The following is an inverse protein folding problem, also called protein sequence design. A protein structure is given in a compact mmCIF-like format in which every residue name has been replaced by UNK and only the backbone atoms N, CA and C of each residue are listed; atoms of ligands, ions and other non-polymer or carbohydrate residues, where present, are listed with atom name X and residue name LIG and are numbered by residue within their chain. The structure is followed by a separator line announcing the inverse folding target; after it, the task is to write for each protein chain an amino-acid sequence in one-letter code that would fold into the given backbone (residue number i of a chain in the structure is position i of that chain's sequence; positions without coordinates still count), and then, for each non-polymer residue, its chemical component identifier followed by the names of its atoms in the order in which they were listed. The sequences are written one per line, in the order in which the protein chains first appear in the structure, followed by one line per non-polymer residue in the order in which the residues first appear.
data_IF_867536349813
#
_entry.id   IF_867536349813
#
_cell.length_a   1.000
_cell.length_b   1.000
_cell.length_c   1.000
_cell.angle_alpha   90.00
_cell.angle_beta   90.00
_cell.angle_gamma   90.00
#
_symmetry.space_group_name_H-M   'P 1'
#
loop_
_entity.id
_entity.type
_entity.pdbx_description
1 polymer ?
#
# COMPACT_ATOMS: atom_id res chain seq x y z
N UNK A 1 21.95 -5.93 -35.13
CA UNK A 1 22.31 -4.87 -34.06
C UNK A 1 21.34 -5.68 -32.99
N UNK A 2 22.03 -6.19 -32.48
CA UNK A 2 21.31 -6.81 -30.68
C UNK A 2 20.78 -5.43 -29.88
N UNK A 3 19.87 -4.30 -29.55
CA UNK A 3 19.56 -3.48 -28.26
C UNK A 3 19.89 -4.19 -27.48
N UNK A 4 20.62 -4.22 -26.42
CA UNK A 4 20.58 -4.32 -25.20
C UNK A 4 19.73 -3.34 -24.57
N UNK A 5 18.53 -3.57 -23.31
CA UNK A 5 17.54 -2.85 -23.17
C UNK A 5 18.38 -2.92 -21.98
N UNK A 6 18.91 -1.47 -21.54
CA UNK A 6 19.33 -1.63 -20.08
C UNK A 6 18.35 -1.10 -18.98
N UNK A 7 17.94 -2.20 -18.12
CA UNK A 7 16.78 -2.30 -17.63
C UNK A 7 17.55 -0.87 -16.56
N UNK A 8 16.75 0.62 -16.61
CA UNK A 8 17.38 1.98 -15.66
C UNK A 8 16.65 1.57 -14.37
N UNK A 9 17.27 0.36 -13.70
CA UNK A 9 16.51 0.45 -12.45
C UNK A 9 16.74 0.52 -11.16
N UNK A 10 18.53 1.11 -11.30
CA UNK A 10 19.21 1.60 -10.04
C UNK A 10 19.43 2.85 -10.12
N UNK A 11 18.70 3.82 -10.42
CA UNK A 11 18.90 5.21 -9.73
C UNK A 11 17.21 5.48 -9.81
N UNK A 12 16.27 4.61 -9.74
CA UNK A 12 15.06 5.23 -9.91
C UNK A 12 15.24 5.52 -7.61
N UNK A 13 16.13 4.89 -7.29
CA UNK A 13 15.67 5.11 -5.37
C UNK A 13 16.44 6.49 -5.10
N UNK A 14 17.04 7.14 -5.78
CA UNK A 14 17.84 8.07 -5.37
C UNK A 14 16.84 9.79 -4.81
N UNK A 15 15.59 9.61 -4.99
CA UNK A 15 14.95 10.87 -4.54
C UNK A 15 13.53 10.37 -3.56
N UNK A 16 13.32 8.79 -3.46
CA UNK A 16 12.10 8.17 -3.00
C UNK A 16 11.69 8.69 -1.69
N UNK A 17 10.97 9.27 -0.93
CA UNK A 17 10.25 9.47 0.48
C UNK A 17 10.29 7.79 0.96
N UNK A 18 10.71 7.40 2.05
CA UNK A 18 10.27 6.51 2.99
C UNK A 18 8.86 5.15 2.53
N UNK A 19 7.99 6.26 2.31
CA UNK A 19 6.88 5.66 2.15
C UNK A 19 6.69 5.29 0.70
N UNK A 20 7.12 6.04 0.06
CA UNK A 20 7.18 5.42 -1.99
C UNK A 20 8.23 3.99 -1.80
N UNK A 21 9.38 4.47 -1.19
CA UNK A 21 10.30 2.82 -0.90
C UNK A 21 9.40 1.89 -0.06
N UNK A 22 8.62 1.68 0.21
CA UNK A 22 8.26 1.10 0.95
C UNK A 22 6.06 0.60 -0.03
N UNK A 23 6.02 1.55 -0.69
CA UNK A 23 4.96 1.12 -1.38
C UNK A 23 5.60 0.09 -2.87
N UNK A 24 6.64 0.69 -3.22
CA UNK A 24 7.41 -0.26 -4.05
C UNK A 24 7.64 -1.44 -3.84
N UNK A 25 7.96 -2.04 -2.46
CA UNK A 25 8.55 -3.39 -2.29
C UNK A 25 7.00 -4.21 -1.94
N UNK A 26 5.55 -3.43 -1.80
CA UNK A 26 4.59 -4.15 -1.85
C UNK A 26 3.18 -3.88 -3.03
N UNK A 27 4.34 -4.22 -4.27
CA UNK A 27 4.05 -3.96 -5.51
C UNK A 27 3.13 -3.01 -5.94
N UNK A 28 3.61 -1.79 -5.82
CA UNK A 28 2.80 -0.55 -5.77
C UNK A 28 3.61 -0.02 -6.64
N UNK A 29 2.91 1.16 -7.42
CA UNK A 29 3.49 1.65 -8.62
C UNK A 29 2.80 3.21 -8.94
N UNK A 30 3.71 3.85 -8.55
CA UNK A 30 2.86 5.48 -9.06
C UNK A 30 1.71 5.48 -10.67
N UNK A 31 0.96 5.74 -10.42
CA UNK A 31 -0.01 6.48 -11.66
C UNK A 31 1.00 7.36 -12.35
N UNK A 32 1.08 7.14 -13.56
CA UNK A 32 1.34 8.50 -14.67
C UNK A 32 1.13 9.24 -14.69
N UNK A 33 -0.72 9.44 -14.88
CA UNK A 33 -1.19 10.64 -15.04
C UNK A 33 -2.09 11.19 -14.09
N UNK A 34 -1.83 10.46 -12.40
CA UNK A 34 -2.32 11.00 -11.21
C UNK A 34 -1.05 11.58 -10.39
N UNK A 35 0.02 12.49 -10.13
CA UNK A 35 1.16 12.39 -9.06
C UNK A 35 0.47 11.66 -7.87
N UNK A 36 1.18 10.70 -6.89
CA UNK A 36 0.63 10.84 -5.18
C UNK A 36 -0.18 9.72 -5.69
N UNK A 37 -1.22 9.21 -6.34
CA UNK A 37 -1.59 8.23 -6.76
C UNK A 37 -0.75 6.92 -6.69
N UNK A 38 -0.74 5.86 -6.06
CA UNK A 38 -0.44 4.41 -6.29
C UNK A 38 -1.24 3.14 -6.69
N UNK A 39 -1.27 2.42 -7.54
CA UNK A 39 -1.43 1.29 -7.78
C UNK A 39 -1.25 -0.04 -7.24
N UNK A 40 -1.72 -0.72 -6.83
CA UNK A 40 -0.75 -1.94 -7.04
C UNK A 40 -1.31 -3.35 -8.00
N UNK A 41 -0.15 -3.48 -7.91
CA UNK A 41 0.31 -4.02 -9.62
C UNK A 41 -0.39 -5.92 -9.27
N UNK A 42 -0.90 -6.59 -7.66
CA UNK A 42 -0.82 -7.86 -7.77
C UNK A 42 -2.70 -7.93 -7.57
N UNK A 43 -2.80 -6.94 -6.72
CA UNK A 43 -4.12 -7.00 -6.05
C UNK A 43 -5.04 -5.65 -6.70
N UNK A 44 -5.92 -6.39 -7.29
CA UNK A 44 -7.06 -5.56 -8.54
C UNK A 44 -7.53 -4.44 -7.70
N UNK A 45 -7.71 -3.35 -8.20
CA UNK A 45 -8.30 -2.18 -7.60
C UNK A 45 -7.86 -1.29 -6.51
N UNK A 46 -6.75 -1.84 -5.73
CA UNK A 46 -6.08 -1.37 -4.18
C UNK A 46 -5.00 -0.52 -5.08
N UNK A 47 -5.24 0.53 -4.18
CA UNK A 47 -4.95 2.16 -4.63
C UNK A 47 -4.56 2.93 -3.01
N UNK A 48 -3.38 3.94 -3.23
CA UNK A 48 -3.05 4.18 -2.24
C UNK A 48 -2.65 5.67 -2.50
N UNK A 49 -3.21 6.69 -2.01
CA UNK A 49 -3.24 8.23 -2.28
C UNK A 49 -1.94 8.61 -1.36
N UNK A 50 -1.12 9.25 -1.79
CA UNK A 50 -0.08 10.36 -0.52
C UNK A 50 -0.67 11.22 -0.83
N UNK A 51 -1.15 11.57 0.49
CA UNK A 51 -1.72 13.40 0.59
C UNK A 51 -0.39 14.78 1.28
N UNK A 52 -0.93 15.12 1.69
CA UNK A 52 0.09 16.39 2.07
C UNK A 52 -0.14 16.15 3.28
N UNK A 53 -0.95 15.44 4.40
CA UNK A 53 -1.43 15.23 5.47
C UNK A 53 -1.73 13.77 6.42
N UNK A 54 -1.88 12.97 5.14
CA UNK A 54 -2.05 11.92 5.26
C UNK A 54 -2.10 10.83 4.05
N UNK A 55 -2.07 9.35 4.17
CA UNK A 55 -2.28 8.49 3.80
C UNK A 55 -3.25 7.61 3.28
N UNK A 56 -4.07 7.61 2.28
CA UNK A 56 -5.70 7.26 1.86
C UNK A 56 -5.48 5.92 1.11
N UNK A 57 -6.22 4.73 2.09
CA UNK A 57 -6.15 3.71 1.33
C UNK A 57 -7.22 3.73 0.36
N UNK A 58 -7.89 3.24 -0.59
CA UNK A 58 -8.52 3.34 -1.78
C UNK A 58 -9.06 1.23 -2.45
N UNK A 59 -9.90 1.62 -2.67
CA UNK A 59 -10.51 0.26 -3.46
C UNK A 59 -11.56 0.68 -4.39
N UNK A 60 -11.49 0.82 -5.68
CA UNK A 60 -12.17 1.23 -6.72
C UNK A 60 -12.13 3.17 -6.59
N UNK A 61 -11.78 4.09 -6.22
CA UNK A 61 -11.12 5.04 -5.90
C UNK A 61 -11.88 5.13 -3.79
N UNK A 62 -12.95 4.15 -3.61
CA UNK A 62 -13.54 4.39 -2.11
C UNK A 62 -12.34 4.44 -1.25
N UNK A 63 -12.69 5.62 -0.60
CA UNK A 63 -11.51 5.46 0.89
C UNK A 63 -12.17 4.35 2.30
N UNK A 64 -11.49 3.01 2.28
CA UNK A 64 -11.80 2.18 3.21
C UNK A 64 -10.49 2.60 4.73
N UNK A 65 -9.73 3.05 4.28
CA UNK A 65 -8.79 2.89 5.56
C UNK A 65 -7.60 4.52 5.18
N UNK A 66 -7.36 5.07 6.16
CA UNK A 66 -6.00 6.50 6.13
C UNK A 66 -4.95 6.94 7.51
N UNK A 67 -4.39 6.91 7.73
CA UNK A 67 -3.37 6.95 8.22
C UNK A 67 -1.85 8.08 8.35
N UNK A 68 -1.37 9.29 8.93
CA UNK A 68 -0.79 9.39 9.09
C UNK A 68 1.14 8.99 9.37
N UNK A 69 0.61 7.22 9.84
CA UNK A 69 1.74 6.76 10.51
C UNK A 69 2.74 5.85 9.46
N UNK A 70 3.67 6.28 8.76
CA UNK A 70 3.85 5.11 8.16
C UNK A 70 4.20 3.74 8.94
N UNK A 71 4.65 3.67 10.16
CA UNK A 71 4.21 2.25 10.85
C UNK A 71 3.09 1.40 10.65
N UNK A 72 2.07 2.21 10.67
CA UNK A 72 0.70 2.06 10.58
C UNK A 72 0.59 1.00 9.07
N UNK A 73 0.60 2.52 8.25
CA UNK A 73 0.61 2.10 6.44
C UNK A 73 1.77 0.32 6.71
N UNK A 74 2.76 0.28 7.47
CA UNK A 74 3.00 -1.14 6.86
C UNK A 74 2.32 -2.40 7.77
N UNK A 75 1.84 -1.84 8.78
CA UNK A 75 0.64 -2.82 9.40
C UNK A 75 -0.05 -3.73 8.56
N UNK A 76 -1.03 -2.34 7.90
CA UNK A 76 -1.89 -2.53 7.05
C UNK A 76 -2.01 -3.13 5.95
N UNK A 77 -0.25 -3.24 5.07
CA UNK A 77 -0.36 -3.35 3.54
C UNK A 77 -0.40 -4.93 3.94
N UNK A 78 0.50 -5.37 5.01
CA UNK A 78 1.05 -6.90 5.91
C UNK A 78 -0.42 -7.38 5.41
N UNK A 79 -1.20 -6.57 6.14
CA UNK A 79 -2.63 -6.97 6.45
C UNK A 79 -3.28 -7.56 5.52
N UNK A 80 -3.38 -6.44 4.30
CA UNK A 80 -4.34 -6.91 3.20
C UNK A 80 -3.42 -7.59 2.45
N UNK A 81 -1.93 -7.75 2.33
CA UNK A 81 -1.37 -9.19 1.60
C UNK A 81 -1.91 -10.17 1.99
N UNK A 82 -1.80 -10.72 3.58
CA UNK A 82 -2.40 -11.81 3.94
C UNK A 82 -3.74 -12.47 3.78
N UNK A 83 -4.73 -11.04 4.23
CA UNK A 83 -6.04 -11.20 3.86
C UNK A 83 -6.68 -12.12 2.30
N UNK A 84 -5.89 -10.99 1.18
CA UNK A 84 -6.10 -11.22 0.11
C UNK A 84 -5.25 -12.55 -0.79
N UNK A 85 -4.78 -13.54 -0.13
CA UNK A 85 -3.89 -14.75 -0.05
C UNK A 85 -4.80 -15.44 0.57
N UNK A 86 -5.30 -15.27 1.47
CA UNK A 86 -6.34 -16.44 2.21
C UNK A 86 -7.53 -16.62 2.00
N UNK A 87 -7.89 -14.82 1.66
CA UNK A 87 -9.39 -14.81 1.93
C UNK A 87 -10.22 -14.79 0.70
N UNK A 88 -9.09 -13.58 -0.02
CA UNK A 88 -9.53 -13.30 -1.52
C UNK A 88 -10.49 -12.08 -1.30
N UNK A 89 -10.33 -11.24 -0.05
CA UNK A 89 -10.81 -10.06 0.41
C UNK A 89 -9.94 -9.12 0.51
N UNK A 90 -10.10 -7.50 -0.29
CA UNK A 90 -9.17 -6.31 -0.12
C UNK A 90 -10.32 -5.59 0.77
N UNK A 91 -9.93 -4.08 0.90
CA UNK A 91 -10.10 -3.02 0.98
C UNK A 91 -11.79 -2.92 1.51
N UNK A 92 -13.06 -2.92 0.99
CA UNK A 92 -14.34 -2.28 1.58
C UNK A 92 -14.95 -3.54 1.68
N UNK A 93 -14.63 -4.83 1.37
CA UNK A 93 -14.70 -6.16 1.96
C UNK A 93 -14.26 -6.42 3.52
N UNK A 94 -13.31 -5.99 4.01
CA UNK A 94 -12.95 -5.95 5.31
C UNK A 94 -13.47 -4.69 6.07
N UNK A 95 -13.76 -5.09 6.94
CA UNK A 95 -14.45 -4.17 7.89
C UNK A 95 -13.88 -3.20 8.37
N UNK A 96 -13.53 -1.94 8.16
CA UNK A 96 -13.18 -0.72 9.01
C UNK A 96 -12.41 -0.94 10.57
N UNK A 97 -13.31 -1.94 10.97
CA UNK A 97 -12.95 -2.03 12.76
C UNK A 97 -11.33 -3.21 12.60
N UNK A 98 -11.23 -3.61 12.10
CA UNK A 98 -10.28 -4.86 11.64
C UNK A 98 -9.56 -4.26 11.39
N UNK A 99 -8.78 -3.27 10.12
CA UNK A 99 -8.39 -2.18 10.18
C UNK A 99 -7.71 -1.65 11.37
N UNK A 100 -8.37 -1.07 12.35
CA UNK A 100 -8.34 -0.42 13.19
C UNK A 100 -7.80 -1.39 14.45
N UNK A 101 -7.93 -2.77 14.73
CA UNK A 101 -7.46 -3.88 15.26
C UNK A 101 -5.66 -4.30 15.02
N UNK A 102 -5.47 -4.58 14.17
CA UNK A 102 -4.20 -4.76 13.57
C UNK A 102 -3.11 -3.24 13.88
N UNK A 103 -3.85 -1.91 13.66
CA UNK A 103 -2.70 -0.79 13.97
C UNK A 103 -2.87 -0.67 15.54
N UNK A 104 -3.59 -0.70 16.26
CA UNK A 104 -3.59 -0.69 17.62
C UNK A 104 -2.85 -1.08 18.49
N UNK A 105 -2.03 -2.03 17.86
CA UNK A 105 -0.78 -2.75 19.11
C UNK A 105 -1.26 -3.51 20.12
N UNK A 106 -2.30 -3.71 20.59
CA UNK A 106 -3.00 -5.17 21.35
C UNK A 106 -2.87 -5.89 20.77
N UNK A 107 -1.32 -6.23 21.34
CA UNK A 107 -1.20 -7.71 21.65
C UNK A 107 -2.41 -8.09 22.35
N UNK A 108 -3.75 -8.64 22.48
CA UNK A 108 -4.34 -9.74 23.43
C UNK A 108 -3.96 -10.53 23.55
N UNK A 109 -2.72 -10.76 23.98
CA UNK A 109 -2.28 -12.04 25.01
C UNK A 109 -3.17 -11.08 26.60
N UNK A 110 -4.74 -11.84 26.68
CA UNK A 110 -5.26 -12.10 27.16
C UNK A 110 -5.10 -13.89 27.63
N UNK A 111 -4.88 -14.48 28.42
CA UNK A 111 -4.33 -15.61 29.50
C UNK A 111 -4.36 -15.47 30.90
#
# INVERSE_FOLDING_TARGET
MEIEVIPEDRNLNRNKTRIEILLYRNDFREETTDPGLYKNLKIPDLEIRIGEMCLSFLDKGNLFYYTNSINEVEKVLKYIQKTWEEENKKGIDIPFSAYLKVTSGRIHDAA
#
